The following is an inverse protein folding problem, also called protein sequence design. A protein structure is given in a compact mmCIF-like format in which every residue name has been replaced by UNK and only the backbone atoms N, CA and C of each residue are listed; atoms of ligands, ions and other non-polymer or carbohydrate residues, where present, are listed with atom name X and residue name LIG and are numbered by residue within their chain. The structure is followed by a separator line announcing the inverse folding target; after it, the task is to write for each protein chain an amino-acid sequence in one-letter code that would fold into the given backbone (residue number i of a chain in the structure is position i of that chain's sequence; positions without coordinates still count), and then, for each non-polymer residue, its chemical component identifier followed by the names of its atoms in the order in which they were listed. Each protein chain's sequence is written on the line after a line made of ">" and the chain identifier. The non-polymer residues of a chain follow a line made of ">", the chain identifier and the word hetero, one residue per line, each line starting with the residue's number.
data_IF_500375166001
#
_entry.id   IF_500375166001
#
_cell.length_a   1.000
_cell.length_b   1.000
_cell.length_c   1.000
_cell.angle_alpha   90.00
_cell.angle_beta   90.00
_cell.angle_gamma   90.00
#
_symmetry.space_group_name_H-M   'P 1'
#
loop_
_entity.id
_entity.type
_entity.pdbx_description
1 polymer ?
#
# COMPACT_ATOMS: atom_id res chain seq x y z
N UNK A 1 -8.30 58.09 27.40
CA UNK A 1 -8.85 56.64 26.42
C UNK A 1 -8.35 55.57 27.18
N UNK A 2 -9.50 54.72 27.12
CA UNK A 2 -9.58 53.55 28.22
C UNK A 2 -9.70 52.36 27.37
N UNK A 3 -8.44 51.50 27.22
CA UNK A 3 -8.62 50.34 26.68
C UNK A 3 -8.99 49.73 27.76
N UNK A 4 -10.15 49.11 27.27
CA UNK A 4 -10.50 47.90 28.25
C UNK A 4 -9.76 46.24 28.07
N UNK A 5 -9.33 46.02 29.50
CA UNK A 5 -8.61 44.99 29.67
C UNK A 5 -8.88 43.62 29.30
N UNK A 6 -10.49 43.63 28.73
CA UNK A 6 -10.86 42.32 28.57
C UNK A 6 -11.08 41.78 27.01
N UNK A 7 -10.10 42.43 26.45
CA UNK A 7 -10.33 42.16 25.00
C UNK A 7 -9.56 41.61 24.17
N UNK A 8 -8.22 41.70 24.85
CA UNK A 8 -7.28 40.58 24.73
C UNK A 8 -7.28 38.84 24.75
N UNK A 9 -8.04 38.28 26.23
CA UNK A 9 -8.31 37.13 26.30
C UNK A 9 -8.88 36.55 24.72
N UNK A 10 -10.18 36.94 24.26
CA UNK A 10 -10.68 36.60 23.37
C UNK A 10 -9.83 36.06 22.45
N UNK A 11 -8.86 37.03 21.95
CA UNK A 11 -8.32 37.21 20.59
C UNK A 11 -7.51 35.69 20.99
N UNK A 12 -6.57 35.52 22.21
CA UNK A 12 -5.50 34.73 22.42
C UNK A 12 -6.18 33.09 22.63
N UNK A 13 -7.38 33.05 22.39
CA UNK A 13 -8.27 32.05 22.94
C UNK A 13 -8.57 31.43 21.30
N UNK A 14 -8.70 32.42 20.16
CA UNK A 14 -9.31 31.68 19.09
C UNK A 14 -7.83 31.56 18.68
N UNK A 15 -6.67 32.10 18.36
CA UNK A 15 -4.95 32.11 17.93
C UNK A 15 -4.64 30.30 18.60
N UNK A 16 -5.34 29.83 19.99
CA UNK A 16 -4.79 29.02 20.61
C UNK A 16 -5.88 28.06 19.85
N UNK A 17 -6.88 27.88 20.00
CA UNK A 17 -7.90 27.23 19.23
C UNK A 17 -7.42 26.59 17.52
N UNK A 18 -7.08 27.51 16.81
CA UNK A 18 -6.48 27.48 15.40
C UNK A 18 -4.95 26.81 15.74
N UNK A 19 -3.95 26.94 16.31
CA UNK A 19 -2.97 26.28 16.90
C UNK A 19 -3.03 24.53 16.88
N UNK A 20 -4.06 24.32 17.71
CA UNK A 20 -4.49 22.57 18.08
C UNK A 20 -4.97 21.77 16.62
N UNK A 21 -5.50 22.53 15.98
CA UNK A 21 -6.04 22.15 14.73
C UNK A 21 -4.95 21.61 13.59
N UNK A 22 -3.74 22.32 13.41
CA UNK A 22 -2.92 22.32 13.02
C UNK A 22 -1.79 21.00 13.37
N UNK A 23 -1.97 20.24 14.59
CA UNK A 23 -0.98 19.04 14.62
C UNK A 23 -1.64 17.42 13.98
N UNK A 24 -2.87 17.45 13.94
CA UNK A 24 -3.28 16.19 13.71
C UNK A 24 -3.26 15.79 11.94
N UNK A 25 -2.26 16.37 10.88
CA UNK A 25 -2.13 15.53 9.89
C UNK A 25 -0.74 15.68 9.81
N UNK A 26 -0.04 14.54 10.21
CA UNK A 26 0.79 13.28 9.98
C UNK A 26 0.88 12.42 10.23
N UNK A 27 -0.06 11.41 9.25
CA UNK A 27 -0.30 10.20 8.77
C UNK A 27 0.79 9.43 8.48
N UNK A 28 1.77 8.64 9.10
CA UNK A 28 3.01 7.87 9.12
C UNK A 28 2.84 6.39 8.17
N UNK A 29 3.75 6.21 6.99
CA UNK A 29 3.12 5.38 6.24
C UNK A 29 3.19 3.95 7.33
N UNK A 30 4.03 3.35 8.30
CA UNK A 30 4.18 2.55 8.80
C UNK A 30 2.94 2.84 9.56
N UNK A 31 2.15 3.53 9.96
CA UNK A 31 0.78 3.10 10.34
C UNK A 31 -0.13 2.38 10.01
N UNK A 32 -0.04 2.51 8.58
CA UNK A 32 -1.01 1.95 7.39
C UNK A 32 -0.85 0.45 7.17
N UNK A 33 0.63 -0.12 7.56
CA UNK A 33 1.59 -1.37 7.67
C UNK A 33 0.68 -1.91 9.01
N UNK A 34 0.85 -1.10 10.12
CA UNK A 34 0.44 -1.73 11.17
C UNK A 34 -1.08 -1.84 11.33
N UNK A 35 -2.36 -0.98 10.54
CA UNK A 35 -3.45 -1.25 10.71
C UNK A 35 -3.90 -3.17 10.03
N UNK A 36 -4.66 -3.59 11.06
CA UNK A 36 -5.09 -4.64 10.02
C UNK A 36 -6.11 -4.44 9.44
N UNK A 37 -6.87 -3.08 9.26
CA UNK A 37 -8.42 -2.87 8.30
C UNK A 37 -7.54 -2.53 6.86
N UNK A 38 -8.34 -2.78 6.40
CA UNK A 38 -8.91 -2.65 4.72
C UNK A 38 -7.90 -3.91 3.47
N UNK A 39 -8.21 -4.13 2.66
CA UNK A 39 -7.88 -4.48 1.62
C UNK A 39 -6.35 -4.54 1.04
N UNK A 40 -5.55 -5.21 1.23
CA UNK A 40 -4.06 -5.25 0.88
C UNK A 40 -2.93 -5.75 -0.40
N UNK A 41 -2.55 -5.49 -1.74
CA UNK A 41 -2.15 -6.33 -2.34
C UNK A 41 -0.49 -6.02 -2.25
N UNK A 42 0.24 -7.00 -1.49
CA UNK A 42 1.55 -7.56 -1.52
C UNK A 42 2.09 -8.10 -3.09
N UNK A 43 2.77 -7.22 -3.50
CA UNK A 43 3.26 -7.51 -5.19
C UNK A 43 5.37 -7.70 -5.11
N UNK A 44 6.00 -8.25 -5.31
CA UNK A 44 7.61 -8.45 -5.74
C UNK A 44 8.12 -9.11 -6.56
N UNK A 45 9.16 -9.36 -6.18
CA UNK A 45 10.12 -10.39 -6.43
C UNK A 45 11.40 -10.73 -5.78
N UNK A 46 11.90 -11.63 -5.55
CA UNK A 46 13.18 -11.89 -4.33
C UNK A 46 13.64 -12.89 -5.50
N UNK A 47 15.20 -13.38 -5.01
CA UNK A 47 16.37 -14.19 -5.87
C UNK A 47 17.42 -13.75 -6.65
N UNK A 48 17.72 -14.52 -7.82
CA UNK A 48 18.78 -14.30 -8.21
C UNK A 48 20.00 -14.44 -7.32
N UNK A 49 21.22 -13.58 -8.44
CA UNK A 49 22.98 -14.17 -7.52
C UNK A 49 22.66 -12.98 -6.52
N UNK A 50 22.15 -12.05 -6.21
CA UNK A 50 22.13 -11.09 -5.03
C UNK A 50 21.49 -11.70 -4.12
N UNK A 51 20.36 -12.39 -3.89
CA UNK A 51 19.58 -13.00 -3.30
C UNK A 51 18.38 -11.40 -2.62
N UNK A 52 18.56 -10.76 -3.36
CA UNK A 52 17.82 -9.46 -3.33
C UNK A 52 16.28 -9.24 -3.25
N UNK A 53 15.77 -8.64 -2.70
CA UNK A 53 13.79 -8.76 -2.72
C UNK A 53 13.52 -7.30 -3.31
N UNK A 54 12.39 -6.93 -4.05
CA UNK A 54 11.90 -5.50 -4.33
C UNK A 54 9.90 -5.81 -3.67
N UNK A 55 10.07 -5.60 -2.73
CA UNK A 55 8.77 -5.71 -2.08
C UNK A 55 7.75 -4.27 -1.96
N UNK A 56 6.61 -4.55 -2.86
CA UNK A 56 5.71 -3.25 -2.35
C UNK A 56 4.32 -3.67 -2.04
N UNK A 57 3.49 -2.70 -1.55
CA UNK A 57 2.15 -3.05 -0.99
C UNK A 57 1.43 -2.07 -1.73
N UNK A 58 -0.06 -2.00 -1.72
CA UNK A 58 -1.08 -1.64 -2.42
C UNK A 58 -1.85 -1.48 -1.56
N UNK A 59 -2.59 -0.17 -0.92
CA UNK A 59 -3.62 -0.46 0.04
C UNK A 59 -4.92 0.23 -0.57
N UNK A 60 -6.00 -0.33 0.09
CA UNK A 60 -7.50 0.05 -0.31
C UNK A 60 -7.52 1.15 -0.82
N UNK A 61 -7.00 2.25 -0.16
CA UNK A 61 -6.81 4.06 -0.52
C UNK A 61 -5.87 4.37 -1.24
N UNK A 62 -5.39 3.17 -2.29
CA UNK A 62 -4.53 3.77 -3.47
C UNK A 62 -3.30 4.33 -3.07
N UNK A 63 -2.40 4.20 -2.19
CA UNK A 63 -1.24 4.07 -1.73
C UNK A 63 -0.75 2.69 -1.82
N UNK A 64 0.60 3.39 -2.40
CA UNK A 64 1.69 2.71 -2.76
C UNK A 64 2.91 2.72 -1.54
N UNK A 65 3.56 1.76 -1.26
CA UNK A 65 4.61 1.50 -0.69
C UNK A 65 5.96 0.79 -0.69
N UNK A 66 6.91 0.99 -1.21
CA UNK A 66 8.22 -0.29 -1.23
C UNK A 66 8.43 -0.24 0.13
N UNK A 67 8.82 -1.65 0.59
CA UNK A 67 9.34 -2.10 1.56
C UNK A 67 10.57 -2.87 1.54
N UNK A 68 11.52 -1.94 2.11
CA UNK A 68 12.89 -2.48 2.57
C UNK A 68 13.49 -2.42 3.72
N UNK A 69 14.04 -3.15 4.61
CA UNK A 69 14.94 -3.87 5.96
C UNK A 69 13.56 -2.92 6.51
N UNK A 70 12.75 -3.42 6.91
CA UNK A 70 11.84 -2.39 7.92
C UNK A 70 10.63 -1.15 7.76
N UNK A 71 12.13 -0.67 6.74
CA UNK A 71 11.59 0.45 6.04
C UNK A 71 10.36 0.96 5.35
N UNK A 72 9.44 1.87 5.25
CA UNK A 72 7.81 1.87 4.55
C UNK A 72 8.51 2.89 3.49
N UNK A 73 8.67 2.87 2.48
CA UNK A 73 8.64 4.54 1.69
C UNK A 73 7.63 4.47 0.82
N UNK A 74 7.06 5.75 1.37
CA UNK A 74 5.65 5.86 0.05
C UNK A 74 6.29 6.08 -1.27
N UNK A 75 5.78 5.27 -2.43
CA UNK A 75 6.34 5.62 -3.37
C UNK A 75 5.23 5.65 -5.06
N UNK A 76 4.16 5.97 -4.48
CA UNK A 76 3.28 6.49 -5.53
C UNK A 76 1.53 6.19 -4.93
N UNK A 77 1.03 6.99 -5.73
CA UNK A 77 -0.64 6.88 -5.31
C UNK A 77 -1.73 6.40 -6.23
N UNK A 78 -2.56 5.49 -6.58
CA UNK A 78 -3.03 5.59 -7.92
C UNK A 78 -4.71 5.96 -7.35
N UNK A 79 -5.65 6.12 -7.75
CA UNK A 79 -7.10 6.51 -7.72
C UNK A 79 -8.11 5.42 -7.10
N UNK A 80 -9.11 5.22 -6.31
CA UNK A 80 -9.45 4.25 -6.11
C UNK A 80 -10.30 3.46 -6.77
N UNK A 81 -10.55 4.09 -8.06
CA UNK A 81 -11.26 3.39 -9.48
C UNK A 81 -10.40 2.74 -10.10
N UNK A 82 -8.72 2.98 -9.90
CA UNK A 82 -7.69 1.96 -10.37
C UNK A 82 -7.71 0.84 -9.54
N UNK A 83 -7.63 1.32 -8.55
CA UNK A 83 -7.57 0.11 -7.16
C UNK A 83 -8.84 -1.07 -7.34
N UNK A 84 -9.96 -0.74 -7.40
CA UNK A 84 -11.28 -0.96 -8.14
C UNK A 84 -11.00 -1.97 -9.21
N UNK A 85 -10.41 -2.19 -10.30
CA UNK A 85 -10.07 -2.50 -11.80
C UNK A 85 -9.41 -3.67 -11.09
N UNK A 86 -8.36 -3.53 -10.18
CA UNK A 86 -7.10 -4.26 -10.20
C UNK A 86 -7.33 -5.91 -9.05
N UNK A 87 -8.60 -4.91 -7.74
CA UNK A 87 -9.27 -5.75 -6.88
C UNK A 87 -10.24 -7.00 -8.38
N UNK A 88 -10.71 -6.21 -9.35
CA UNK A 88 -11.91 -6.98 -9.85
C UNK A 88 -10.92 -8.15 -10.86
N UNK A 89 -9.81 -7.61 -11.17
CA UNK A 89 -9.00 -8.76 -12.15
C UNK A 89 -8.58 -10.15 -11.41
N UNK A 90 -8.03 -9.77 -9.41
CA UNK A 90 -8.10 -10.64 -8.75
C UNK A 90 -9.45 -11.41 -8.90
N UNK A 91 -10.67 -11.01 -8.87
CA UNK A 91 -11.61 -11.75 -8.36
C UNK A 91 -12.01 -12.76 -10.08
N UNK A 92 -11.74 -12.01 -10.71
CA UNK A 92 -12.05 -12.80 -12.01
C UNK A 92 -11.11 -14.18 -12.09
N UNK A 93 -9.63 -14.27 -11.86
CA UNK A 93 -9.03 -14.85 -11.80
C UNK A 93 -8.97 -15.96 -10.48
N UNK A 94 -10.06 -15.58 -9.80
CA UNK A 94 -9.86 -16.23 -8.59
C UNK A 94 -9.41 -16.55 -7.67
N UNK A 95 -8.02 -15.39 -7.58
CA UNK A 95 -7.27 -15.46 -7.10
C UNK A 95 -7.12 -16.11 -5.54
N UNK A 96 -8.07 -16.01 -4.61
CA UNK A 96 -8.20 -16.27 -3.31
C UNK A 96 -8.34 -18.06 -3.17
N UNK A 97 -8.76 -18.37 -4.42
CA UNK A 97 -8.40 -20.14 -4.49
C UNK A 97 -7.24 -20.57 -5.65
N UNK A 98 -6.54 -19.64 -6.02
CA UNK A 98 -5.50 -19.94 -6.79
C UNK A 98 -4.19 -21.05 -5.97
N UNK A 99 -4.15 -21.86 -6.05
CA UNK A 99 -3.11 -22.21 -5.94
C UNK A 99 -1.50 -22.28 -6.85
N UNK A 100 -0.63 -22.07 -6.68
CA UNK A 100 0.51 -21.86 -7.26
C UNK A 100 1.80 -21.83 -6.29
N UNK A 101 2.51 -22.25 -6.38
CA UNK A 101 3.74 -22.04 -5.17
C UNK A 101 4.37 -22.76 -6.31
N UNK A 102 5.16 -22.04 -6.89
CA UNK A 102 6.24 -22.84 -7.47
C UNK A 102 7.64 -21.57 -7.40
N UNK A 103 8.25 -21.53 -6.36
CA UNK A 103 9.42 -20.66 -7.01
C UNK A 103 10.74 -21.32 -7.21
N UNK A 104 11.23 -20.24 -7.79
CA UNK A 104 12.73 -20.31 -8.62
C UNK A 104 13.98 -19.92 -8.31
N UNK A 105 14.90 -19.65 -8.64
CA UNK A 105 16.30 -18.78 -8.71
C UNK A 105 15.27 -17.04 -8.79
N UNK A 106 14.83 -16.45 -9.81
CA UNK A 106 13.92 -15.80 -9.47
C UNK A 106 12.97 -15.99 -9.20
N UNK A 107 11.96 -15.42 -7.92
CA UNK A 107 10.75 -15.79 -7.97
C UNK A 107 9.77 -14.15 -7.86
N UNK A 108 8.66 -14.12 -8.49
CA UNK A 108 7.71 -13.14 -8.53
C UNK A 108 6.74 -13.78 -7.11
N UNK A 109 6.26 -12.38 -6.81
CA UNK A 109 4.85 -12.80 -5.97
C UNK A 109 3.77 -11.92 -6.15
N UNK A 110 2.73 -12.51 -5.98
CA UNK A 110 0.87 -11.43 -5.39
C UNK A 110 1.07 -12.11 -4.44
N UNK A 111 0.47 -11.61 -3.35
CA UNK A 111 -0.11 -11.58 -2.31
C UNK A 111 -1.64 -10.97 -1.77
N UNK A 112 -2.60 -11.24 -1.61
CA UNK A 112 -4.22 -10.77 -1.19
C UNK A 112 -4.40 -11.12 -0.17
N UNK A 113 -4.58 -9.75 0.53
CA UNK A 113 -5.57 -9.95 1.80
C UNK A 113 -6.64 -9.58 1.65
N UNK A 114 -7.83 -9.70 2.17
CA UNK A 114 -9.32 -9.57 1.89
C UNK A 114 -9.49 -10.24 3.23
N UNK A 115 -10.01 -8.64 4.55
CA UNK A 115 -10.62 -9.32 6.17
C UNK A 115 -9.98 -9.96 6.19
N UNK A 116 -9.98 -11.25 6.97
CA UNK A 116 -9.03 -12.12 7.70
C UNK A 116 -8.06 -13.32 6.54
N UNK A 117 -9.02 -13.28 5.31
CA UNK A 117 -8.09 -13.85 4.67
C UNK A 117 -7.25 -13.59 3.67
N UNK A 118 -6.46 -14.35 3.67
CA UNK A 118 -4.95 -14.28 2.42
C UNK A 118 -4.78 -15.61 1.73
N UNK A 119 -4.10 -15.33 0.50
CA UNK A 119 -4.40 -15.58 -0.60
C UNK A 119 -2.71 -15.29 -1.15
N UNK A 120 -1.99 -16.23 -1.61
CA UNK A 120 -0.28 -15.66 -2.22
C UNK A 120 -0.40 -16.97 -3.08
N UNK A 121 0.64 -16.18 -4.39
CA UNK A 121 0.95 -16.80 -5.43
C UNK A 121 2.18 -16.90 -5.62
N UNK A 122 3.16 -17.44 -5.65
CA UNK A 122 4.71 -17.16 -5.72
C UNK A 122 4.94 -18.07 -7.46
N UNK A 123 6.02 -17.51 -8.28
CA UNK A 123 6.01 -18.39 -9.27
C UNK A 123 7.32 -17.98 -10.08
N UNK A 124 8.46 -18.78 -11.19
CA UNK A 124 9.68 -18.33 -11.87
C UNK A 124 9.32 -17.74 -12.93
N UNK A 125 10.32 -17.36 -13.73
CA UNK A 125 10.34 -17.55 -15.42
C UNK A 125 9.75 -18.63 -16.14
N UNK A 126 10.01 -19.45 -15.95
CA UNK A 126 9.56 -21.22 -16.15
C UNK A 126 8.03 -21.58 -16.48
N UNK A 127 7.11 -21.41 -15.17
CA UNK A 127 5.39 -21.75 -15.28
C UNK A 127 5.10 -20.73 -14.61
N UNK A 128 4.78 -20.15 -15.42
CA UNK A 128 3.55 -19.24 -15.34
C UNK A 128 1.92 -19.16 -15.63
N UNK A 129 1.11 -19.20 -15.04
CA UNK A 129 -0.56 -18.93 -15.32
C UNK A 129 -0.20 -17.05 -15.92
N UNK A 130 -0.91 -17.19 -17.64
CA UNK A 130 -0.75 -16.21 -18.02
C UNK A 130 -1.43 -14.75 -17.20
N UNK A 131 -2.64 -14.80 -17.07
CA UNK A 131 -3.25 -13.90 -15.83
C UNK A 131 -2.79 -13.36 -14.83
N UNK A 132 -1.79 -14.48 -14.14
CA UNK A 132 -1.00 -14.05 -12.93
C UNK A 132 0.02 -13.23 -13.83
N UNK A 133 0.79 -13.43 -14.77
CA UNK A 133 2.13 -12.78 -15.12
C UNK A 133 1.53 -11.22 -15.29
N UNK A 134 -0.04 -11.42 -16.31
CA UNK A 134 -0.50 -9.78 -16.62
C UNK A 134 -0.99 -9.10 -15.59
N UNK A 135 -1.55 -9.54 -14.18
CA UNK A 135 -1.85 -8.98 -13.04
C UNK A 135 -0.48 -8.43 -12.34
N UNK A 136 0.25 -9.09 -12.72
CA UNK A 136 1.87 -8.68 -11.98
C UNK A 136 2.61 -7.61 -12.74
N UNK A 137 2.50 -8.03 -14.16
CA UNK A 137 2.86 -6.75 -14.80
C UNK A 137 2.27 -5.21 -14.52
N UNK A 138 0.62 -5.56 -14.71
CA UNK A 138 0.13 -4.33 -14.11
C UNK A 138 0.30 -3.71 -13.10
N UNK A 139 0.50 -4.35 -11.75
CA UNK A 139 1.02 -3.88 -10.22
C UNK A 139 2.46 -3.38 -10.71
N UNK A 140 3.27 -3.74 -11.43
CA UNK A 140 4.72 -3.04 -11.24
C UNK A 140 4.61 -2.22 -12.37
N UNK A 141 3.84 -1.86 -13.52
CA UNK A 141 3.76 -0.72 -14.00
C UNK A 141 3.21 0.72 -13.07
N UNK A 142 2.58 0.17 -12.29
CA UNK A 142 2.26 1.51 -11.15
C UNK A 142 2.97 1.66 -10.20
N UNK A 143 4.20 1.05 -10.59
CA UNK A 143 5.94 1.51 -9.60
C UNK A 143 6.88 2.04 -10.49
N UNK A 144 6.36 2.01 -11.79
CA UNK A 144 7.78 1.80 -12.81
C UNK A 144 7.01 3.41 -13.10
N UNK A 145 8.42 4.70 -12.76
CA UNK A 145 8.48 5.93 -13.92
C UNK A 145 8.92 5.84 -14.96
#
# INVERSE_FOLDING_TARGET
>A
MNTSPYLVPRIMYRILIICLIMTASCSSPEKLLKSDKGDRIFFGSKGGFTNMSIDFVLFENGSICRLKNDIVIKTGKISKEEVREIEATLEEINFMSLNTDEPGNMTYYVSFVRGDSRNAAQWSDHDSNPQLRELYVRLMNLVKE
#
